data_IF_849539013806
#
_entry.id   IF_849539013806
#
_cell.length_a   1.000
_cell.length_b   1.000
_cell.length_c   1.000
_cell.angle_alpha   90.00
_cell.angle_beta   90.00
_cell.angle_gamma   90.00
#
_symmetry.space_group_name_H-M   'P 1'
#
loop_
_entity.id
_entity.type
_entity.pdbx_description
1 polymer ?
#
# COMPACT_ATOMS: atom_id res chain seq x y z
N UNK A 1 9.91 -7.13 -5.18
CA UNK A 1 9.96 -8.32 -6.47
C UNK A 1 8.94 -8.29 -6.77
N UNK A 2 9.06 -9.06 -8.43
CA UNK A 2 7.59 -9.39 -8.87
C UNK A 2 7.44 -10.83 -8.94
N UNK A 3 6.28 -10.90 -9.05
CA UNK A 3 5.24 -11.90 -9.06
C UNK A 3 5.43 -12.57 -10.27
N UNK A 4 5.68 -13.76 -10.56
CA UNK A 4 6.07 -14.33 -12.22
C UNK A 4 5.64 -15.49 -12.21
N UNK A 5 4.88 -16.15 -10.99
CA UNK A 5 4.59 -17.68 -11.21
C UNK A 5 3.44 -17.79 -10.13
N UNK A 6 2.70 -18.68 -10.87
CA UNK A 6 1.47 -18.96 -10.38
C UNK A 6 1.73 -19.52 -8.90
N UNK A 7 2.72 -20.28 -8.23
CA UNK A 7 3.22 -20.95 -6.90
C UNK A 7 3.51 -19.22 -6.32
N UNK A 8 4.48 -18.36 -7.00
CA UNK A 8 4.55 -17.02 -6.20
C UNK A 8 3.66 -16.88 -5.70
N UNK A 9 2.54 -16.43 -6.39
CA UNK A 9 0.60 -16.00 -6.19
C UNK A 9 0.56 -16.58 -5.02
N UNK A 10 0.15 -17.82 -5.54
CA UNK A 10 0.05 -19.03 -4.05
C UNK A 10 0.72 -18.45 -2.56
N UNK A 11 1.87 -18.22 -2.84
CA UNK A 11 2.51 -17.98 -1.57
C UNK A 11 2.18 -17.18 -0.47
N UNK A 12 2.15 -15.95 -2.00
CA UNK A 12 1.70 -14.47 -1.10
C UNK A 12 -0.06 -14.66 -0.65
N UNK A 13 -0.78 -15.05 -1.35
CA UNK A 13 -1.99 -15.50 -0.42
C UNK A 13 -2.09 -16.38 0.39
N UNK A 14 -1.14 -17.36 0.82
CA UNK A 14 -0.61 -18.37 1.42
C UNK A 14 -0.52 -17.59 2.96
N UNK A 15 0.54 -16.86 2.80
CA UNK A 15 1.58 -15.41 3.87
C UNK A 15 0.26 -14.67 4.43
N UNK A 16 -0.08 -13.98 3.29
CA UNK A 16 -1.25 -12.59 4.26
C UNK A 16 -2.40 -12.88 4.32
N UNK A 17 -3.01 -13.83 3.32
CA UNK A 17 -4.39 -13.66 3.79
C UNK A 17 -4.90 -15.45 4.90
N UNK A 18 -3.83 -16.50 4.94
CA UNK A 18 -3.79 -17.55 5.12
C UNK A 18 -3.10 -17.92 6.77
N UNK A 19 -1.96 -17.11 6.20
CA UNK A 19 -0.81 -17.09 7.66
C UNK A 19 -0.02 -18.34 7.33
N UNK A 20 1.75 -18.36 8.05
CA UNK A 20 2.67 -19.17 6.83
C UNK A 20 2.40 -20.45 8.15
N UNK A 21 1.84 -20.28 9.39
CA UNK A 21 2.39 -21.42 9.94
C UNK A 21 0.50 -22.68 9.57
N UNK A 22 0.06 -21.89 8.90
CA UNK A 22 -1.14 -22.91 7.98
C UNK A 22 -0.82 -23.57 7.06
N UNK A 23 -2.10 -24.91 7.08
CA UNK A 23 -1.94 -25.79 5.69
C UNK A 23 -2.64 -24.35 4.92
N UNK A 24 -2.15 -24.68 3.20
CA UNK A 24 -3.17 -24.17 2.34
C UNK A 24 -4.16 -24.87 1.91
N UNK A 25 -5.34 -24.31 2.15
CA UNK A 25 -6.26 -24.14 1.75
C UNK A 25 -7.12 -23.26 0.82
N UNK A 26 -8.12 -24.24 -0.34
CA UNK A 26 -8.82 -22.98 -1.33
C UNK A 26 -9.93 -22.37 -0.38
N UNK A 27 -10.63 -23.85 0.16
CA UNK A 27 -12.05 -23.90 1.21
C UNK A 27 -11.96 -22.17 1.71
N UNK A 28 -10.50 -22.43 2.90
CA UNK A 28 -10.06 -21.37 3.69
C UNK A 28 -9.76 -19.85 2.80
N UNK A 29 -8.91 -20.08 2.00
CA UNK A 29 -8.89 -18.70 1.49
C UNK A 29 -10.32 -18.54 1.10
N UNK A 30 -10.88 -18.75 0.47
CA UNK A 30 -12.16 -18.13 -0.07
C UNK A 30 -13.25 -17.96 0.83
N UNK A 31 -13.26 -18.34 1.89
CA UNK A 31 -14.18 -18.05 3.06
C UNK A 31 -13.38 -16.87 3.57
N UNK A 32 -12.27 -16.61 3.51
CA UNK A 32 -11.41 -15.10 4.50
C UNK A 32 -11.70 -13.93 3.29
N UNK A 33 -11.49 -14.49 1.93
CA UNK A 33 -11.50 -13.10 1.19
C UNK A 33 -12.96 -12.76 1.03
N UNK A 34 -14.06 -13.49 1.13
CA UNK A 34 -15.50 -13.14 0.89
C UNK A 34 -15.67 -12.56 2.39
N UNK A 35 -15.17 -12.75 3.61
CA UNK A 35 -15.99 -12.17 4.81
C UNK A 35 -14.68 -11.25 5.41
N UNK A 36 -13.95 -10.85 4.79
CA UNK A 36 -12.93 -9.43 5.08
C UNK A 36 -12.22 -8.83 3.82
N UNK A 37 -12.86 -7.28 4.19
CA UNK A 37 -12.24 -6.12 2.89
C UNK A 37 -10.69 -6.41 2.67
N UNK A 38 -10.28 -6.40 3.19
CA UNK A 38 -8.26 -6.53 3.67
C UNK A 38 -8.32 -7.87 2.98
N UNK A 39 -8.34 -8.72 3.04
CA UNK A 39 -8.03 -10.11 2.44
C UNK A 39 -8.67 -9.74 0.71
N UNK A 40 -9.84 -9.43 0.71
CA UNK A 40 -10.26 -9.50 -0.93
C UNK A 40 -10.04 -8.24 -1.38
N UNK A 41 -9.87 -7.38 -0.84
CA UNK A 41 -8.39 -6.36 -1.71
C UNK A 41 -7.03 -6.44 -1.98
N UNK A 42 -6.48 -7.24 -1.13
CA UNK A 42 -5.06 -8.29 -1.10
C UNK A 42 -5.28 -9.22 -2.22
N UNK A 43 -5.87 -10.17 -2.11
CA UNK A 43 -6.34 -11.38 -2.84
C UNK A 43 -6.31 -10.84 -4.60
N UNK A 44 -7.27 -9.78 -4.85
CA UNK A 44 -7.18 -8.85 -6.60
C UNK A 44 -6.28 -8.16 -6.55
N UNK A 45 -5.68 -7.80 -5.83
CA UNK A 45 -4.14 -6.92 -5.98
C UNK A 45 -3.41 -7.91 -6.26
N UNK A 46 -3.39 -8.82 -5.96
CA UNK A 46 -1.86 -9.86 -5.85
C UNK A 46 -1.97 -10.54 -7.53
N UNK A 47 -3.48 -10.89 -7.79
CA UNK A 47 -3.64 -11.25 -8.77
C UNK A 47 -3.63 -10.06 -9.76
N UNK A 48 -4.02 -9.13 -9.27
CA UNK A 48 -3.41 -7.94 -10.80
C UNK A 48 -2.17 -7.75 -11.42
N UNK A 49 -1.43 -7.77 -10.19
CA UNK A 49 0.03 -7.89 -10.58
C UNK A 49 0.64 -8.88 -10.82
N UNK A 50 0.26 -10.07 -10.61
CA UNK A 50 0.52 -11.48 -11.47
C UNK A 50 0.42 -11.52 -12.93
N UNK A 51 -0.95 -10.64 -13.04
CA UNK A 51 -1.77 -10.81 -14.70
C UNK A 51 -0.59 -9.38 -15.20
N UNK A 52 -0.37 -8.91 -14.67
CA UNK A 52 0.67 -7.78 -15.10
C UNK A 52 2.09 -8.19 -15.40
N UNK A 53 2.66 -8.91 -14.91
CA UNK A 53 3.66 -9.83 -15.17
C UNK A 53 4.01 -10.50 -16.29
N UNK A 54 2.65 -11.16 -16.44
CA UNK A 54 2.46 -12.27 -17.60
C UNK A 54 2.16 -11.77 -18.99
N UNK A 55 3.02 -12.16 -20.33
CA UNK A 55 3.35 -11.59 -21.49
C UNK A 55 1.83 -11.58 -22.27
N UNK A 56 1.33 -11.00 -22.66
CA UNK A 56 0.48 -11.31 -23.32
C UNK A 56 -0.77 -9.65 -23.17
N UNK A 57 -1.42 -8.91 -24.37
CA UNK A 57 -2.59 -7.68 -23.92
C UNK A 57 -3.61 -8.57 -23.38
N UNK A 58 -4.01 -9.70 -23.24
CA UNK A 58 -5.31 -10.21 -22.22
C UNK A 58 -4.88 -10.03 -21.21
N UNK A 59 -3.88 -10.69 -20.76
CA UNK A 59 -3.55 -10.56 -19.49
C UNK A 59 -3.44 -9.37 -18.89
N UNK A 60 -2.55 -8.11 -19.71
CA UNK A 60 -2.49 -6.79 -19.35
C UNK A 60 -4.01 -5.96 -18.97
N UNK A 61 -4.90 -6.65 -19.80
CA UNK A 61 -6.16 -6.07 -20.09
C UNK A 61 -7.11 -6.40 -18.63
N UNK A 62 -6.98 -8.01 -18.09
CA UNK A 62 -7.65 -8.30 -17.10
C UNK A 62 -6.72 -7.75 -16.23
N UNK A 63 -5.38 -7.33 -15.54
CA UNK A 63 -5.01 -6.48 -14.80
C UNK A 63 -5.64 -5.69 -14.63
N UNK A 64 -5.40 -4.52 -15.89
CA UNK A 64 -6.25 -3.08 -15.50
C UNK A 64 -7.50 -3.41 -15.23
N UNK A 65 -8.25 -4.04 -15.38
CA UNK A 65 -9.88 -4.15 -15.20
C UNK A 65 -9.90 -4.88 -13.35
N UNK A 66 -9.11 -5.21 -13.08
CA UNK A 66 -9.31 -5.24 -11.94
C UNK A 66 -8.85 -4.54 -11.21
N UNK A 67 -7.04 -4.14 -11.18
CA UNK A 67 -6.54 -2.85 -10.48
C UNK A 67 -8.37 -1.78 -10.30
N UNK A 68 -8.66 -1.05 -11.71
CA UNK A 68 -9.58 -0.59 -11.61
C UNK A 68 -10.94 -0.76 -10.77
N UNK A 69 -11.24 -1.99 -10.65
CA UNK A 69 -12.20 -2.51 -9.79
C UNK A 69 -11.86 -2.13 -8.29
N UNK A 70 -10.77 -2.33 -8.01
CA UNK A 70 -10.23 -1.81 -6.60
C UNK A 70 -10.25 -0.78 -5.91
N UNK A 71 -9.58 0.47 -6.98
CA UNK A 71 -9.93 1.89 -7.16
C UNK A 71 -11.68 2.24 -7.02
N UNK A 72 -12.49 2.01 -6.98
CA UNK A 72 -13.90 2.03 -7.65
C UNK A 72 -14.42 1.18 -6.29
N UNK A 73 -14.17 0.08 -5.71
CA UNK A 73 -14.41 -0.79 -4.53
C UNK A 73 -14.15 0.05 -3.72
N UNK A 74 -12.65 0.35 -3.44
CA UNK A 74 -12.29 0.51 -2.41
C UNK A 74 -11.40 1.57 -1.90
N UNK A 75 -11.30 2.71 -2.99
CA UNK A 75 -10.85 3.71 -3.26
C UNK A 75 -8.89 3.58 -3.40
N UNK A 76 -8.71 2.34 -3.72
CA UNK A 76 -7.06 1.71 -3.12
C UNK A 76 -6.73 1.87 -5.16
N UNK A 77 -5.90 2.57 -5.34
CA UNK A 77 -4.85 3.17 -6.58
C UNK A 77 -3.58 2.44 -6.38
N UNK A 78 -2.77 1.27 -6.43
CA UNK A 78 -1.96 0.64 -6.07
C UNK A 78 -1.35 0.35 -7.76
N UNK A 79 -0.33 1.29 -8.48
CA UNK A 79 -0.11 1.29 -9.96
C UNK A 79 0.45 -0.05 -10.32
N UNK A 80 -0.05 -0.39 -11.15
CA UNK A 80 0.37 -1.73 -11.55
C UNK A 80 2.33 -1.81 -11.73
N UNK A 81 2.43 -0.66 -11.90
CA UNK A 81 4.62 -0.59 -11.68
C UNK A 81 4.92 -0.65 -10.26
N UNK A 82 4.43 -0.68 -9.18
CA UNK A 82 4.70 -0.70 -7.78
C UNK A 82 5.15 -1.86 -8.23
N UNK A 83 5.98 -2.57 -7.29
CA UNK A 83 7.49 -3.47 -6.80
C UNK A 83 6.78 -3.62 -5.24
N UNK A 84 6.14 -4.80 -4.37
CA UNK A 84 5.59 -4.96 -3.23
C UNK A 84 5.79 -5.80 -3.10
N UNK A 85 6.55 -6.67 -2.42
CA UNK A 85 7.37 -7.62 -1.79
C UNK A 85 6.20 -8.22 -0.70
N UNK A 86 6.21 -9.77 -0.62
CA UNK A 86 5.39 -10.24 0.39
C UNK A 86 4.98 -9.91 1.86
N UNK A 87 3.83 -9.67 2.52
CA UNK A 87 3.70 -9.47 3.82
C UNK A 87 3.07 -7.85 4.07
N UNK A 88 2.46 -7.59 2.75
CA UNK A 88 2.30 -6.32 2.41
C UNK A 88 0.44 -6.17 3.46
N UNK A 89 0.48 -5.85 4.37
CA UNK A 89 -0.76 -5.47 5.22
C UNK A 89 -1.66 -4.24 4.82
N UNK A 90 -2.95 -4.43 4.24
CA UNK A 90 -3.63 -3.13 4.46
C UNK A 90 -4.92 -3.19 5.37
N UNK A 91 -4.70 -2.34 6.47
CA UNK A 91 -5.49 -2.39 7.63
C UNK A 91 -7.33 -2.16 6.99
N UNK A 92 -7.52 -0.96 7.01
CA UNK A 92 -8.52 -0.61 6.25
C UNK A 92 -8.19 0.18 4.71
N UNK A 93 -8.83 -0.91 3.50
CA UNK A 93 -7.98 -0.81 2.42
C UNK A 93 -8.90 0.54 1.73
N UNK A 94 -8.95 1.87 2.22
CA UNK A 94 -9.64 3.17 1.79
C UNK A 94 -9.10 4.00 1.72
N UNK A 95 -9.06 4.74 0.75
CA UNK A 95 -8.31 5.75 0.02
C UNK A 95 -6.69 5.69 0.28
N UNK A 96 -6.31 4.40 -0.52
CA UNK A 96 -4.18 4.49 -0.45
C UNK A 96 -4.41 4.54 -1.72
N UNK A 97 -3.39 5.43 -2.21
CA UNK A 97 -2.73 5.60 -3.33
C UNK A 97 -1.25 4.85 -3.55
N UNK A 98 -0.88 4.40 -4.32
CA UNK A 98 0.80 4.08 -4.39
C UNK A 98 1.37 4.07 -6.16
N UNK A 99 1.84 4.73 -5.86
CA UNK A 99 2.81 5.19 -7.66
C UNK A 99 3.45 3.78 -8.08
N UNK A 100 4.01 4.22 -9.60
CA UNK A 100 4.02 2.65 -10.26
C UNK A 100 5.72 2.46 -9.98
N UNK A 101 6.29 3.55 -9.46
CA UNK A 101 7.92 4.01 -9.45
C UNK A 101 8.71 3.65 -7.44
N UNK A 102 7.52 3.14 -6.80
CA UNK A 102 7.11 2.55 -5.15
C UNK A 102 7.73 1.23 -5.27
N UNK A 103 8.67 0.80 -4.34
CA UNK A 103 9.38 -0.54 -3.94
C UNK A 103 9.08 -0.09 -2.90
N UNK A 104 8.32 -1.50 -2.42
CA UNK A 104 8.07 -1.76 -0.57
C UNK A 104 8.73 -3.03 -0.20
N UNK A 105 9.46 -3.39 0.34
CA UNK A 105 9.91 -4.37 1.36
C UNK A 105 8.68 -5.34 1.88
N UNK A 106 9.31 -6.47 2.46
CA UNK A 106 8.71 -7.28 3.20
C UNK A 106 8.20 -6.51 4.01
N UNK A 107 6.31 -7.39 4.62
CA UNK A 107 6.25 -7.12 6.27
C UNK A 107 5.70 -5.70 6.27
N UNK A 108 5.36 -5.36 5.46
CA UNK A 108 4.92 -3.84 5.46
C UNK A 108 3.15 -3.55 5.92
N UNK A 109 2.72 -2.74 6.57
CA UNK A 109 1.65 -1.89 7.14
C UNK A 109 1.16 -0.89 5.94
N UNK A 110 -0.37 -0.77 5.50
CA UNK A 110 -0.19 0.61 4.95
C UNK A 110 -1.38 0.95 5.34
N UNK A 111 -1.79 2.11 6.37
CA UNK A 111 -3.51 1.91 6.61
C UNK A 111 -4.30 2.81 5.70
N UNK A 112 -4.88 3.40 5.94
CA UNK A 112 -6.28 4.34 5.08
C UNK A 112 -5.38 5.42 4.90
N UNK A 113 -6.15 6.19 3.68
CA UNK A 113 -5.86 7.89 3.60
C UNK A 113 -3.91 7.55 3.25
N UNK A 114 -3.25 6.83 3.23
CA UNK A 114 -1.81 6.79 2.50
C UNK A 114 -1.33 6.90 1.30
N UNK A 115 -0.80 8.09 0.99
CA UNK A 115 -0.36 8.62 -0.08
C UNK A 115 1.17 8.00 -0.33
N UNK A 116 1.77 7.42 -1.57
CA UNK A 116 3.25 7.52 -1.76
C UNK A 116 3.24 7.60 -3.35
N UNK A 117 3.79 8.93 -3.21
CA UNK A 117 3.42 9.32 -4.74
C UNK A 117 5.03 10.23 -4.90
N UNK A 118 4.82 10.47 -6.13
CA UNK A 118 6.20 11.70 -7.07
C UNK A 118 5.60 12.63 -7.49
N UNK A 119 5.93 13.86 -7.61
CA UNK A 119 5.39 15.25 -8.34
C UNK A 119 6.29 15.11 -9.39
N UNK A 120 7.35 14.34 -9.88
CA UNK A 120 8.33 14.72 -11.24
C UNK A 120 8.21 13.21 -12.28
N UNK A 121 8.56 13.72 -13.18
CA UNK A 121 8.03 12.74 -14.29
C UNK A 121 9.26 11.58 -14.54
N UNK A 122 10.13 12.24 -14.66
CA UNK A 122 11.69 11.51 -14.70
C UNK A 122 11.85 10.69 -12.99
N UNK A 123 11.44 10.34 -11.76
CA UNK A 123 11.67 9.90 -10.80
C UNK A 123 12.20 8.85 -10.48
N UNK A 124 13.59 8.87 -9.32
CA UNK A 124 13.84 8.00 -8.67
C UNK A 124 12.69 7.07 -8.02
N UNK A 125 13.07 5.62 -7.79
CA UNK A 125 12.32 4.96 -6.97
C UNK A 125 12.07 5.61 -5.51
N UNK A 126 11.01 5.47 -5.25
CA UNK A 126 10.94 5.54 -3.65
C UNK A 126 10.77 4.19 -2.72
N UNK A 127 11.64 4.05 -1.76
CA UNK A 127 12.00 2.73 -1.58
C UNK A 127 11.70 3.15 -0.27
N UNK A 128 10.84 1.80 0.23
CA UNK A 128 10.22 1.55 1.79
C UNK A 128 11.28 -0.04 2.01
N UNK A 129 11.72 -0.07 2.72
CA UNK A 129 12.66 -1.12 3.68
C UNK A 129 11.59 -2.07 4.23
N UNK A 130 12.11 -3.26 4.47
CA UNK A 130 11.30 -4.17 5.79
C UNK A 130 10.64 -3.72 6.67
N UNK A 131 9.29 -4.72 7.47
CA UNK A 131 8.99 -4.02 8.21
C UNK A 131 8.37 -2.17 8.79
N UNK A 132 8.09 -2.14 8.00
CA UNK A 132 7.30 -0.45 7.63
C UNK A 132 5.82 -0.54 8.03
N UNK A 133 5.58 0.42 9.33
CA UNK A 133 4.29 0.55 9.93
C UNK A 133 4.06 1.95 9.29
N UNK A 134 3.09 2.39 8.44
CA UNK A 134 2.64 3.61 8.24
C UNK A 134 1.16 3.92 8.59
N UNK A 135 1.26 4.99 9.41
CA UNK A 135 -0.13 5.50 10.50
C UNK A 135 -1.33 5.88 9.15
N UNK A 136 -1.98 6.23 9.51
CA UNK A 136 -3.30 6.84 9.00
C UNK A 136 -2.99 7.73 8.03
N UNK A 137 -3.46 8.34 7.29
CA UNK A 137 -3.36 10.30 6.62
C UNK A 137 -1.97 10.08 6.64
N UNK A 138 -1.24 9.67 6.37
CA UNK A 138 0.76 9.87 5.88
C UNK A 138 0.49 10.17 4.09
N UNK A 139 1.42 11.04 4.13
CA UNK A 139 1.56 11.54 2.55
C UNK A 139 3.36 10.87 2.45
N UNK A 140 3.96 10.16 2.01
CA UNK A 140 5.04 9.79 1.51
C UNK A 140 5.47 10.93 -0.10
N UNK A 141 6.02 11.94 -0.36
CA UNK A 141 5.86 12.68 -1.40
C UNK A 141 7.49 12.87 -1.85
N UNK A 142 7.67 12.47 -2.98
CA UNK A 142 8.93 13.10 -3.58
C UNK A 142 10.06 12.10 -4.37
N UNK A 143 11.01 12.25 -4.69
CA UNK A 143 11.68 11.67 -6.17
C UNK A 143 13.26 11.27 -4.63
N UNK A 144 13.04 9.46 -4.99
CA UNK A 144 14.12 8.84 -4.76
C UNK A 144 14.76 9.00 -3.08
N UNK A 145 13.26 9.40 -2.56
CA UNK A 145 13.22 9.07 -0.92
C UNK A 145 13.05 7.44 -0.24
N UNK A 146 14.25 7.29 0.42
CA UNK A 146 14.37 5.87 0.84
C UNK A 146 14.13 5.93 2.13
N UNK A 147 12.93 4.98 3.17
CA UNK A 147 12.40 4.65 4.22
C UNK A 147 13.32 3.51 4.52
N UNK A 148 14.06 3.50 5.88
CA UNK A 148 14.38 2.28 6.38
C UNK A 148 14.02 1.39 6.79
N UNK A 149 14.42 0.27 7.41
CA UNK A 149 13.44 -0.57 8.05
C UNK A 149 13.39 -1.01 9.31
N UNK A 150 12.46 -1.41 9.94
CA UNK A 150 11.86 -1.15 10.60
C UNK A 150 11.32 0.05 11.25
N UNK A 151 10.71 0.74 10.74
CA UNK A 151 10.64 2.05 10.34
C UNK A 151 8.92 2.11 10.85
N UNK A 152 8.30 3.09 12.05
CA UNK A 152 7.01 3.46 12.05
C UNK A 152 7.16 5.02 11.93
N UNK A 153 6.10 5.00 11.17
CA UNK A 153 5.72 6.46 10.90
C UNK A 153 3.97 6.81 11.44
N UNK A 154 4.51 7.88 12.21
CA UNK A 154 2.76 8.28 12.89
C UNK A 154 1.72 8.97 12.14
N UNK A 155 0.92 8.48 12.73
CA UNK A 155 -0.72 9.18 11.56
C UNK A 155 -0.69 10.59 10.87
N UNK A 156 -1.04 10.88 9.80
CA UNK A 156 -1.05 12.23 9.92
C UNK A 156 0.38 12.62 9.29
N UNK A 157 1.73 12.30 9.01
CA UNK A 157 2.91 12.59 8.98
C UNK A 157 2.85 12.61 7.03
N UNK A 158 3.60 14.05 7.35
CA UNK A 158 4.38 14.10 5.77
C UNK A 158 5.62 14.06 5.95
N UNK A 159 6.21 13.37 4.63
CA UNK A 159 7.78 12.57 4.52
C UNK A 159 8.15 12.95 3.08
N UNK A 160 9.13 13.81 2.98
CA UNK A 160 9.57 14.25 1.61
C UNK A 160 11.45 13.93 1.69
N UNK A 161 11.88 12.98 2.64
CA UNK A 161 13.03 13.05 3.15
C UNK A 161 13.49 12.27 3.39
N UNK A 162 15.03 11.21 3.35
CA UNK A 162 15.48 9.61 3.75
C UNK A 162 14.74 9.92 5.43
N UNK A 163 14.34 8.86 5.66
CA UNK A 163 13.77 7.95 6.87
C UNK A 163 14.91 7.23 7.48
N UNK A 164 16.08 6.92 8.60
CA UNK A 164 16.84 5.83 8.51
C UNK A 164 16.31 4.70 9.12
N UNK A 165 16.72 3.52 9.35
CA UNK A 165 16.46 2.04 9.57
C UNK A 165 16.08 2.66 11.29
N UNK A 166 15.30 1.73 11.86
CA UNK A 166 14.74 1.45 13.38
C UNK A 166 14.46 2.68 13.96
N UNK A 167 13.84 3.60 13.76
CA UNK A 167 13.26 4.70 14.08
C UNK A 167 11.58 4.71 14.37
N UNK A 168 11.27 6.07 14.72
CA UNK A 168 9.61 5.98 14.84
C UNK A 168 9.88 7.41 14.58
N UNK A 169 9.15 8.13 13.24
CA UNK A 169 9.37 9.32 12.54
C UNK A 169 7.63 9.68 13.22
N UNK A 170 7.54 11.03 13.39
CA UNK A 170 6.68 11.90 13.82
C UNK A 170 6.09 13.19 13.27
N UNK A 171 5.72 14.02 12.67
CA UNK A 171 5.53 15.27 12.33
C UNK A 171 4.66 15.90 13.83
N UNK A 172 5.61 16.74 14.34
CA UNK A 172 5.03 17.50 15.22
C UNK A 172 3.78 18.74 14.55
N UNK A 173 3.03 19.11 15.38
CA UNK A 173 2.27 19.83 15.55
C UNK A 173 1.41 20.50 16.07
N UNK A 174 1.85 22.09 16.09
CA UNK A 174 0.78 22.60 16.91
C UNK A 174 -0.56 23.53 16.53
N UNK A 175 -1.53 22.92 17.27
CA UNK A 175 -2.93 22.73 17.72
C UNK A 175 -3.07 24.85 17.87
N UNK A 176 -3.79 25.83 17.26
CA UNK A 176 -4.02 27.27 17.62
C UNK A 176 -5.77 27.04 17.69
N UNK A 177 -6.26 27.42 18.52
CA UNK A 177 -7.88 27.63 18.68
C UNK A 177 -8.00 29.48 18.49
N UNK A 178 -8.85 29.90 17.62
CA UNK A 178 -9.27 31.08 17.48
C UNK A 178 -10.93 31.15 17.72
N UNK A 179 -11.42 32.13 18.30
CA UNK A 179 -12.89 32.16 18.89
C UNK A 179 -12.92 32.53 17.03
N UNK A 180 -14.67 32.15 16.64
CA UNK A 180 -15.64 31.80 15.97
C UNK A 180 -15.46 33.92 16.38
N UNK A 181 -15.30 34.55 14.78
CA UNK A 181 -16.06 36.00 14.43
C UNK A 181 -17.54 35.80 14.56
N UNK A 182 -18.06 36.55 15.49
CA UNK A 182 -19.67 36.33 15.63
C UNK A 182 -20.54 37.70 14.44
N UNK A 183 -21.40 37.23 13.78
CA UNK A 183 -21.84 38.32 12.78
C UNK A 183 -21.99 39.56 13.30
N UNK A 184 -21.93 39.94 14.74
CA UNK A 184 -22.39 41.19 15.44
C UNK A 184 -21.40 41.92 15.19
N UNK A 185 -20.32 42.29 15.00
CA UNK A 185 -19.19 42.97 14.62
C UNK A 185 -19.38 43.16 13.16
N UNK A 186 -19.82 43.58 12.49
CA UNK A 186 -19.88 44.08 11.15
C UNK A 186 -21.27 45.44 11.39
#
# INVERSE_FOLDING_TARGET
MMLTTFAELKAFWHYEILGEDKRFSWRKLRRRVARNNSYNCLFWLRLSQYLHSRPGRTTLSMAKRINKGLARKYGVEIMLGAQIDKGLWLGHPTAITVYSGVRIGRDCNLRQCTTIGSVEANNKPIELGHNVDIGAHCCIIGSGIRIGNNVRIGAMSFINKDVPDDVTYITRKDNHIYPNRTQHDA
#
